data_IF_982733826072
#
_entry.id   IF_982733826072
#
_cell.length_a   1.000
_cell.length_b   1.000
_cell.length_c   1.000
_cell.angle_alpha   90.00
_cell.angle_beta   90.00
_cell.angle_gamma   90.00
#
_symmetry.space_group_name_H-M   'P 1'
#
loop_
_entity.id
_entity.type
_entity.pdbx_description
1 polymer ?
#
# COMPACT_ATOMS: atom_id res chain seq x y z
N UNK A 1 9.81 14.98 -2.83
CA UNK A 1 9.02 14.14 -2.28
C UNK A 1 9.22 12.72 -3.14
N UNK A 2 10.38 12.00 -2.86
CA UNK A 2 10.49 10.62 -3.09
C UNK A 2 9.51 9.85 -2.55
N UNK A 3 9.55 8.32 -3.00
CA UNK A 3 9.30 6.96 -2.19
C UNK A 3 9.54 7.35 -0.79
N UNK A 4 10.87 7.33 -1.00
CA UNK A 4 11.78 7.04 0.44
C UNK A 4 11.44 8.28 1.42
N UNK A 5 11.04 9.44 1.29
CA UNK A 5 10.85 10.14 2.08
C UNK A 5 9.30 10.35 2.58
N UNK A 6 8.21 9.27 1.47
CA UNK A 6 7.47 9.15 1.88
C UNK A 6 7.00 7.89 2.99
N UNK A 7 8.17 7.16 2.90
CA UNK A 7 8.01 5.53 3.68
C UNK A 7 8.51 6.14 5.14
N UNK A 8 9.74 6.89 5.13
CA UNK A 8 9.64 7.88 6.40
C UNK A 8 8.87 8.22 7.00
N UNK A 9 8.51 9.65 6.72
CA UNK A 9 7.04 9.80 6.98
C UNK A 9 6.17 9.19 7.70
N UNK A 10 5.94 8.37 7.10
CA UNK A 10 5.14 7.20 7.24
C UNK A 10 4.83 6.42 8.26
N UNK A 11 6.76 5.99 8.27
CA UNK A 11 7.11 5.16 9.23
C UNK A 11 7.06 6.38 10.86
N UNK A 12 7.17 7.33 11.19
CA UNK A 12 7.09 8.12 11.71
C UNK A 12 5.83 8.68 12.56
N UNK A 13 4.96 8.66 11.47
CA UNK A 13 3.33 8.58 11.56
C UNK A 13 2.84 7.64 12.18
N UNK A 14 3.14 6.04 12.04
CA UNK A 14 2.43 5.14 12.83
C UNK A 14 3.70 4.12 13.85
N UNK A 15 4.59 5.33 13.91
CA UNK A 15 5.36 5.17 15.42
C UNK A 15 6.34 3.51 15.02
N UNK A 16 6.99 3.62 13.94
CA UNK A 16 7.55 2.04 13.78
C UNK A 16 8.87 2.49 13.37
N UNK A 17 9.65 1.55 13.85
CA UNK A 17 11.09 1.77 12.97
C UNK A 17 11.17 0.12 12.15
N UNK A 18 11.73 0.58 10.86
CA UNK A 18 11.47 -0.59 10.22
C UNK A 18 12.08 -0.36 8.96
N UNK A 19 13.28 -0.77 8.42
CA UNK A 19 13.99 -0.87 7.28
C UNK A 19 12.97 -1.48 6.27
N UNK A 20 12.16 -0.76 5.17
CA UNK A 20 11.78 -1.49 4.29
C UNK A 20 12.76 -1.62 2.53
N UNK A 21 13.10 -2.57 1.99
CA UNK A 21 13.18 -2.50 0.88
C UNK A 21 12.25 -2.65 -0.20
N UNK A 22 11.85 -0.85 -0.58
CA UNK A 22 10.60 -0.68 -1.41
C UNK A 22 11.16 -1.50 -2.95
N UNK A 23 12.11 -2.09 -3.38
CA UNK A 23 12.08 -2.67 -4.68
C UNK A 23 12.10 -4.13 -4.54
N UNK A 24 12.37 -4.79 -3.92
CA UNK A 24 11.99 -6.29 -3.19
C UNK A 24 10.42 -6.29 -2.93
N UNK A 25 9.47 -5.32 -2.32
CA UNK A 25 7.81 -5.32 -1.95
C UNK A 25 7.26 -5.02 -3.92
N UNK A 26 7.99 -3.64 -4.45
CA UNK A 26 7.66 -3.62 -5.90
C UNK A 26 7.64 -4.65 -6.78
N UNK A 27 8.72 -5.20 -6.68
CA UNK A 27 9.02 -6.92 -7.30
C UNK A 27 7.84 -7.90 -7.35
N UNK A 28 7.88 -8.19 -5.77
CA UNK A 28 6.61 -8.98 -5.37
C UNK A 28 5.26 -8.60 -5.84
N UNK A 29 4.95 -7.02 -5.56
CA UNK A 29 3.41 -7.03 -6.20
C UNK A 29 3.13 -7.34 -7.54
N UNK A 30 4.22 -6.41 -8.39
CA UNK A 30 4.43 -6.68 -10.09
C UNK A 30 4.33 -8.40 -10.18
N UNK A 31 5.23 -9.19 -9.73
CA UNK A 31 4.90 -10.59 -9.52
C UNK A 31 3.35 -11.62 -9.59
N UNK A 32 3.07 -10.98 -8.42
CA UNK A 32 1.52 -11.12 -8.18
C UNK A 32 0.39 -10.72 -9.10
N UNK A 33 0.83 -9.12 -8.98
CA UNK A 33 -0.56 -8.90 -10.16
C UNK A 33 -0.15 -9.17 -11.69
N UNK A 34 0.69 -9.67 -12.21
CA UNK A 34 0.77 -10.44 -13.08
C UNK A 34 -0.14 -11.86 -13.60
N UNK A 35 0.47 -12.48 -12.38
CA UNK A 35 0.47 -14.10 -12.78
C UNK A 35 -0.71 -14.46 -12.19
N UNK A 36 -0.99 -13.98 -10.65
CA UNK A 36 -2.03 -13.66 -10.54
C UNK A 36 -3.79 -13.30 -10.63
N UNK A 37 -3.32 -11.71 -9.90
CA UNK A 37 -4.46 -10.70 -10.02
C UNK A 37 -4.12 -9.44 -10.36
N UNK A 38 -4.58 -8.57 -10.57
CA UNK A 38 -4.06 -7.23 -10.21
C UNK A 38 -4.23 -6.30 -9.04
N UNK A 39 -5.75 -7.31 -8.10
CA UNK A 39 -6.05 -7.01 -6.77
C UNK A 39 -5.45 -7.51 -5.76
N UNK A 40 -4.54 -9.02 -6.21
CA UNK A 40 -3.70 -9.63 -5.36
C UNK A 40 -2.52 -8.88 -4.84
N UNK A 41 -2.32 -8.04 -5.73
CA UNK A 41 -0.55 -7.57 -5.83
C UNK A 41 -1.07 -6.69 -3.79
N UNK A 42 -1.34 -5.61 -3.64
CA UNK A 42 -1.84 -4.91 -2.45
C UNK A 42 -2.10 -6.12 -1.19
N UNK A 43 -2.80 -7.33 -1.58
CA UNK A 43 -2.96 -8.22 -0.72
C UNK A 43 -2.09 -9.12 -0.19
N UNK A 44 -1.16 -9.49 -0.93
CA UNK A 44 0.42 -10.13 -0.68
C UNK A 44 1.25 -9.15 -0.24
N UNK A 45 1.76 -7.94 -0.52
CA UNK A 45 2.14 -7.31 0.25
C UNK A 45 1.85 -7.12 1.67
N UNK A 46 0.74 -6.38 1.91
CA UNK A 46 0.20 -6.98 3.46
C UNK A 46 0.50 -7.92 4.08
N UNK A 47 0.16 -9.02 3.50
CA UNK A 47 0.54 -10.22 4.16
C UNK A 47 1.67 -10.57 4.25
N UNK A 48 2.71 -10.69 3.56
CA UNK A 48 4.19 -10.14 3.76
C UNK A 48 4.79 -9.40 4.89
N UNK A 49 3.98 -8.19 5.33
CA UNK A 49 4.27 -7.57 5.93
C UNK A 49 3.88 -8.25 7.48
N UNK A 50 2.65 -8.67 7.53
CA UNK A 50 2.30 -9.69 8.61
C UNK A 50 3.12 -10.66 8.77
N UNK A 51 3.87 -11.57 7.94
CA UNK A 51 4.42 -12.72 7.99
C UNK A 51 5.72 -12.17 8.58
N UNK A 52 5.84 -11.08 8.25
CA UNK A 52 7.64 -10.56 9.36
C UNK A 52 7.41 -9.92 10.25
N UNK A 53 6.32 -9.25 10.85
CA UNK A 53 6.40 -9.01 12.14
C UNK A 53 5.75 -9.74 13.07
N UNK A 54 5.57 -10.99 12.40
CA UNK A 54 4.65 -12.28 13.45
C UNK A 54 6.13 -13.25 13.96
N UNK A 55 7.14 -12.79 12.79
CA UNK A 55 8.50 -13.84 13.32
C UNK A 55 9.66 -13.33 13.68
N UNK A 56 9.22 -11.88 14.36
CA UNK A 56 10.49 -10.52 14.42
C UNK A 56 11.75 -11.43 13.44
N UNK A 57 11.55 -11.17 12.03
CA UNK A 57 11.84 -11.86 10.69
C UNK A 57 13.11 -10.37 10.85
N UNK A 58 14.23 -11.05 10.53
CA UNK A 58 15.59 -10.21 10.00
C UNK A 58 15.73 -9.66 8.55
N UNK A 59 16.02 -8.69 7.86
CA UNK A 59 16.11 -8.56 6.57
C UNK A 59 16.21 -9.78 5.79
N UNK A 60 16.88 -10.83 5.74
CA UNK A 60 17.19 -12.29 5.20
C UNK A 60 15.84 -13.25 5.29
N UNK A 61 15.40 -12.74 6.50
CA UNK A 61 14.12 -13.64 6.57
C UNK A 61 13.01 -12.75 5.63
N UNK A 62 12.73 -11.38 5.29
CA UNK A 62 12.20 -10.59 4.53
C UNK A 62 11.91 -11.23 2.91
N UNK A 63 13.53 -11.23 2.87
CA UNK A 63 13.77 -11.76 1.37
C UNK A 63 13.20 -13.32 1.14
N UNK A 64 13.53 -14.29 1.44
CA UNK A 64 13.17 -15.45 1.69
C UNK A 64 11.62 -15.73 1.61
N UNK A 65 11.03 -15.16 2.95
CA UNK A 65 9.14 -14.70 2.73
C UNK A 65 8.93 -14.53 1.23
N UNK A 66 9.48 -12.91 0.89
CA UNK A 66 8.98 -12.54 -0.83
C UNK A 66 9.23 -13.58 -1.31
N UNK A 67 10.33 -14.40 -1.51
CA UNK A 67 10.63 -15.58 -2.51
C UNK A 67 9.55 -16.43 -2.70
N UNK A 68 9.19 -17.14 -1.24
CA UNK A 68 8.55 -17.75 -1.59
C UNK A 68 6.89 -16.93 -2.19
N UNK A 69 6.66 -16.72 -1.59
CA UNK A 69 5.16 -15.28 -2.40
C UNK A 69 5.57 -15.38 -3.41
N UNK A 70 6.46 -14.98 -4.68
CA UNK A 70 6.58 -15.05 -5.86
C UNK A 70 6.37 -16.27 -6.55
N UNK A 71 7.48 -17.31 -5.95
CA UNK A 71 7.14 -18.71 -6.10
C UNK A 71 5.65 -19.33 -6.36
N UNK A 72 5.07 -18.74 -5.39
CA UNK A 72 3.22 -19.33 -5.39
C UNK A 72 2.88 -18.59 -6.53
N UNK A 73 2.71 -17.13 -6.91
CA UNK A 73 2.36 -15.94 -7.81
C UNK A 73 2.75 -17.09 -9.03
N UNK A 74 4.07 -17.46 -9.55
CA UNK A 74 4.30 -17.85 -10.68
C UNK A 74 3.74 -18.96 -10.83
N UNK A 75 3.64 -20.26 -10.26
CA UNK A 75 3.02 -21.29 -9.87
C UNK A 75 1.58 -21.43 -10.15
N UNK A 76 1.12 -20.22 -9.81
CA UNK A 76 -0.47 -19.91 -9.69
C UNK A 76 -1.11 -20.01 -11.32
N UNK A 77 -1.44 -21.45 -11.48
CA UNK A 77 -2.56 -21.95 -12.74
C UNK A 77 -3.87 -20.98 -12.78
N UNK A 78 -3.35 -20.05 -13.61
CA UNK A 78 -4.83 -19.12 -13.83
C UNK A 78 -5.79 -19.66 -14.38
N UNK A 79 -7.00 -19.97 -14.09
CA UNK A 79 -8.44 -20.25 -14.80
C UNK A 79 -8.68 -19.26 -15.96
N UNK A 80 -8.73 -19.73 -17.24
CA UNK A 80 -8.78 -19.09 -18.54
C UNK A 80 -10.12 -18.96 -18.53
N UNK A 81 -10.68 -17.79 -18.01
CA UNK A 81 -11.87 -17.31 -17.85
C UNK A 81 -12.72 -16.43 -17.23
N UNK A 82 -11.63 -15.72 -16.16
CA UNK A 82 -12.17 -14.69 -15.49
C UNK A 82 -11.77 -13.22 -15.57
N UNK A 83 -11.47 -13.01 -16.74
CA UNK A 83 -11.40 -11.12 -17.15
C UNK A 83 -12.01 -11.23 -18.82
N UNK A 84 -13.30 -11.22 -18.78
CA UNK A 84 -13.86 -10.65 -20.21
C UNK A 84 -15.01 -9.69 -19.13
N UNK A 85 -14.44 -8.24 -19.26
CA UNK A 85 -15.41 -7.27 -18.97
C UNK A 85 -14.66 -6.71 -17.81
N UNK A 86 -13.36 -5.53 -17.75
CA UNK A 86 -13.32 -4.42 -17.70
C UNK A 86 -12.05 -3.93 -18.31
N UNK A 87 -12.27 -3.81 -19.16
CA UNK A 87 -11.75 -2.25 -20.34
C UNK A 87 -12.40 -1.35 -19.97
N UNK A 88 -11.64 -0.15 -19.07
CA UNK A 88 -12.15 0.59 -18.53
C UNK A 88 -10.51 1.52 -18.56
N UNK A 89 -10.28 1.88 -19.39
CA UNK A 89 -9.88 3.08 -19.79
C UNK A 89 -10.08 4.29 -19.41
N UNK A 90 -9.66 4.73 -17.83
CA UNK A 90 -9.98 6.17 -17.65
C UNK A 90 -8.79 7.10 -16.45
N UNK A 91 -7.75 7.02 -17.56
CA UNK A 91 -6.98 8.47 -17.33
C UNK A 91 -7.75 9.41 -16.58
N UNK A 92 -7.22 10.10 -15.36
CA UNK A 92 -7.88 11.51 -15.38
C UNK A 92 -9.37 12.00 -15.14
N UNK A 93 -9.48 10.95 -13.26
CA UNK A 93 -10.13 11.66 -12.61
C UNK A 93 -9.82 11.76 -11.24
N UNK A 94 -9.57 12.81 -10.57
CA UNK A 94 -9.16 13.15 -9.43
C UNK A 94 -11.01 12.96 -9.40
N UNK A 95 -10.77 12.31 -7.91
CA UNK A 95 -12.31 11.91 -7.14
C UNK A 95 -12.63 13.68 -6.55
N UNK A 96 -13.30 14.19 -7.34
CA UNK A 96 -13.90 15.40 -6.32
C UNK A 96 -15.09 14.87 -5.26
N UNK A 97 -14.24 14.90 -4.23
CA UNK A 97 -14.49 14.69 -2.75
C UNK A 97 -15.85 15.76 -3.07
N UNK A 98 -17.09 15.35 -3.30
CA UNK A 98 -18.10 16.50 -2.51
C UNK A 98 -17.82 17.23 -1.73
N UNK A 99 -17.49 18.27 -1.94
CA UNK A 99 -17.39 19.13 -0.25
C UNK A 99 -18.77 19.29 0.35
N UNK A 100 -19.59 18.73 1.17
CA UNK A 100 -20.97 19.09 1.90
C UNK A 100 -20.82 20.45 2.44
N UNK A 101 -22.18 20.64 1.64
CA UNK A 101 -22.73 22.45 2.05
C UNK A 101 -22.46 22.11 3.52
N UNK A 102 -22.15 23.38 3.70
CA UNK A 102 -22.44 24.19 5.21
C UNK A 102 -21.72 23.41 6.36
N UNK A 103 -20.23 23.13 6.51
CA UNK A 103 -19.38 23.03 7.90
C UNK A 103 -19.34 24.65 8.12
N UNK A 104 -20.35 24.93 8.77
CA UNK A 104 -20.01 26.39 9.53
C UNK A 104 -19.16 25.99 10.75
N UNK A 105 -18.13 25.87 10.54
CA UNK A 105 -17.02 26.05 11.53
C UNK A 105 -16.83 27.82 11.76
N UNK A 106 -17.90 27.56 13.15
CA UNK A 106 -17.45 29.24 13.42
C UNK A 106 -15.81 28.76 14.99
N UNK A 107 -15.07 29.56 14.10
CA UNK A 107 -13.92 29.51 14.90
C UNK A 107 -13.86 31.08 15.63
N UNK A 108 -14.67 30.62 16.32
CA UNK A 108 -14.88 31.68 17.29
C UNK A 108 -12.69 32.70 17.70
N UNK A 109 -12.68 33.38 16.95
CA UNK A 109 -11.41 34.58 17.42
C UNK A 109 -12.17 35.08 19.11
N UNK A 110 -11.60 34.52 20.19
CA UNK A 110 -11.75 35.68 21.12
C UNK A 110 -10.21 35.90 21.47
N UNK A 111 -9.59 36.75 21.23
CA UNK A 111 -8.60 37.26 21.66
C UNK A 111 -8.60 37.90 22.61
N UNK A 112 -7.93 37.35 23.95
CA UNK A 112 -7.45 37.89 25.33
C UNK A 112 -6.16 38.12 25.11
N UNK A 113 -5.84 39.13 25.26
CA UNK A 113 -4.46 39.58 25.73
C UNK A 113 -4.71 40.14 27.23
N UNK A 114 -3.90 39.53 28.20
CA UNK A 114 -3.28 39.77 29.55
C UNK A 114 -3.22 41.35 29.45
N UNK A 115 -3.88 42.13 30.54
CA UNK A 115 -3.22 43.60 31.36
C UNK A 115 -1.74 43.30 31.87
#
# INVERSE_FOLDING_TARGET
MNLHDWIDELCDVLDIDADVDEGLILDLAKTVATNVERPAAPVSAYLLGVAVGRTDASGADTERLAALAQELAERWDRPTGASEGADGDDGDRAAEVPVPPDLDLDFGEDDTAPD
#
